data_IF_149749674631
#
_entry.id   IF_149749674631
#
_cell.length_a   1.000
_cell.length_b   1.000
_cell.length_c   1.000
_cell.angle_alpha   90.00
_cell.angle_beta   90.00
_cell.angle_gamma   90.00
#
_symmetry.space_group_name_H-M   'P 1'
#
loop_
_entity.id
_entity.type
_entity.pdbx_description
1 polymer ?
#
# COMPACT_ATOMS: atom_id res chain seq x y z
N UNK A 1 1.11 -14.46 3.20
CA UNK A 1 0.10 -13.45 3.09
C UNK A 1 -0.22 -12.80 4.46
N UNK A 2 0.43 -11.97 4.87
CA UNK A 2 -0.09 -11.60 6.74
C UNK A 2 -1.45 -10.76 6.48
N UNK A 3 -2.03 -11.04 7.39
CA UNK A 3 -3.11 -9.95 7.71
C UNK A 3 -2.75 -8.76 8.63
N UNK A 4 -3.23 -7.56 8.33
CA UNK A 4 -3.21 -6.61 8.86
C UNK A 4 -4.83 -5.50 9.32
N UNK A 5 -4.53 -5.25 10.44
CA UNK A 5 -5.49 -4.62 11.03
C UNK A 5 -5.08 -3.56 12.24
N UNK A 6 -4.72 -2.58 11.66
CA UNK A 6 -4.13 -1.18 11.97
C UNK A 6 -5.32 -0.17 12.60
N UNK A 7 -4.60 0.33 13.25
CA UNK A 7 -5.79 1.96 14.10
C UNK A 7 -6.46 2.19 12.91
N UNK A 8 -5.39 2.58 11.45
CA UNK A 8 -5.98 3.35 10.70
C UNK A 8 -6.44 2.67 9.26
N UNK A 9 -6.60 1.38 9.85
CA UNK A 9 -7.71 0.71 8.60
C UNK A 9 -8.90 1.39 8.15
N UNK A 10 -9.41 0.36 7.23
CA UNK A 10 -10.56 1.01 6.73
C UNK A 10 -10.55 -0.02 5.49
N UNK A 11 -12.49 -0.16 5.59
CA UNK A 11 -12.92 -1.68 4.37
C UNK A 11 -13.09 -2.62 5.29
N UNK A 12 -13.08 -3.70 4.53
CA UNK A 12 -13.40 -5.18 5.04
C UNK A 12 -11.90 -6.24 5.17
N UNK A 13 -11.23 -5.63 3.93
CA UNK A 13 -9.99 -6.09 3.77
C UNK A 13 -8.92 -5.94 4.62
N UNK A 14 -8.61 -7.32 4.93
CA UNK A 14 -7.26 -7.42 5.54
C UNK A 14 -5.86 -7.87 4.86
N UNK A 15 -6.19 -9.07 4.41
CA UNK A 15 -5.08 -9.35 3.67
C UNK A 15 -4.08 -8.55 2.94
N UNK A 16 -2.51 -8.71 3.17
CA UNK A 16 -1.60 -8.12 2.24
C UNK A 16 -0.29 -9.44 1.72
N UNK A 17 -0.36 -8.92 0.85
CA UNK A 17 0.86 -9.36 0.15
C UNK A 17 2.67 -8.79 0.90
N UNK A 18 3.30 -9.93 0.74
CA UNK A 18 4.28 -9.64 2.14
C UNK A 18 4.81 -8.71 1.62
N UNK A 19 5.17 -8.13 -0.13
CA UNK A 19 5.57 -7.09 -0.32
C UNK A 19 5.12 -5.93 0.17
N UNK A 20 3.67 -5.78 0.65
CA UNK A 20 2.82 -4.72 0.60
C UNK A 20 3.38 -3.99 2.64
N UNK A 21 3.56 -5.39 3.03
CA UNK A 21 3.79 -5.10 4.99
C UNK A 21 4.75 -3.79 5.35
N UNK A 22 5.89 -3.60 4.55
CA UNK A 22 6.66 -2.55 5.00
C UNK A 22 5.75 -1.25 5.05
N UNK A 23 5.44 -1.22 3.55
CA UNK A 23 4.65 -0.09 3.19
C UNK A 23 3.59 0.68 4.13
N UNK A 24 2.96 -0.28 4.39
CA UNK A 24 1.62 -0.18 5.15
C UNK A 24 1.68 0.39 6.73
N UNK A 25 2.99 -0.66 6.91
CA UNK A 25 3.29 -0.30 8.46
C UNK A 25 3.99 0.84 8.37
N UNK A 26 4.61 1.77 7.39
CA UNK A 26 5.19 2.74 7.50
C UNK A 26 4.47 3.90 7.03
N UNK A 27 3.48 3.90 6.03
CA UNK A 27 2.14 4.54 5.99
C UNK A 27 0.96 4.92 7.20
N UNK A 28 1.00 3.56 8.24
CA UNK A 28 0.37 3.61 9.44
C UNK A 28 0.81 4.29 10.75
N UNK A 29 2.51 5.02 10.54
CA UNK A 29 2.89 5.35 11.54
C UNK A 29 2.90 7.28 10.85
N UNK A 30 2.93 7.39 9.78
CA UNK A 30 2.90 9.22 9.25
C UNK A 30 1.25 9.53 9.77
N UNK A 31 1.66 10.43 10.57
CA UNK A 31 0.75 11.55 11.41
C UNK A 31 -0.49 11.93 10.15
N UNK A 32 0.08 12.33 8.92
CA UNK A 32 -0.63 12.73 7.65
C UNK A 32 -1.53 11.65 7.27
N UNK A 33 -1.26 10.40 7.41
CA UNK A 33 -2.30 9.14 6.86
C UNK A 33 -3.11 9.25 8.13
N UNK A 34 -4.50 9.35 7.18
CA UNK A 34 -5.67 9.47 8.37
C UNK A 34 -6.39 7.57 8.29
N UNK A 35 -6.47 7.42 6.89
CA UNK A 35 -6.97 5.85 6.54
C UNK A 35 -6.61 5.50 5.58
N UNK A 36 -6.28 4.10 5.79
CA UNK A 36 -5.68 3.32 4.76
C UNK A 36 -6.85 1.98 4.78
N UNK A 37 -7.15 1.92 3.06
CA UNK A 37 -7.96 0.80 2.64
C UNK A 37 -7.46 -0.38 1.88
N UNK A 38 -7.66 -1.52 2.27
CA UNK A 38 -6.45 -2.37 1.34
C UNK A 38 -7.95 -3.02 0.15
N UNK A 39 -7.56 -2.87 -1.00
CA UNK A 39 -8.03 -3.61 -1.99
C UNK A 39 -7.59 -5.28 -2.63
N UNK A 40 -8.28 -5.01 -3.79
CA UNK A 40 -7.85 -6.45 -4.26
C UNK A 40 -6.56 -6.80 -4.62
N UNK A 41 -6.30 -8.19 -4.51
CA UNK A 41 -5.50 -8.72 -4.46
C UNK A 41 -5.06 -9.63 -6.03
N UNK A 42 -4.37 -9.14 -6.54
CA UNK A 42 -4.60 -9.58 -8.27
C UNK A 42 -3.70 -10.92 -8.51
N UNK A 43 -3.37 -12.57 -8.61
CA UNK A 43 -2.40 -13.16 -8.97
C UNK A 43 -1.73 -13.15 -10.19
N UNK A 44 -0.51 -13.39 -10.08
CA UNK A 44 -0.22 -13.23 -11.65
C UNK A 44 0.94 -14.11 -12.07
N UNK A 45 0.60 -15.89 -11.56
CA UNK A 45 1.05 -17.06 -12.03
C UNK A 45 1.92 -16.86 -13.19
N UNK A 46 3.30 -17.53 -13.25
CA UNK A 46 4.00 -17.41 -14.23
C UNK A 46 5.28 -16.64 -14.78
N UNK A 47 4.49 -15.31 -13.64
CA UNK A 47 5.92 -13.89 -14.21
C UNK A 47 6.22 -13.83 -12.95
N UNK A 48 7.88 -14.23 -13.33
CA UNK A 48 8.19 -13.65 -11.87
C UNK A 48 8.29 -11.71 -11.99
N UNK A 49 7.89 -11.34 -11.06
CA UNK A 49 7.95 -9.64 -11.28
C UNK A 49 8.61 -9.38 -10.34
N UNK A 50 9.56 -8.24 -10.73
CA UNK A 50 10.66 -7.27 -9.86
C UNK A 50 9.75 -6.53 -9.11
N UNK A 51 9.79 -6.87 -7.57
CA UNK A 51 9.23 -6.07 -6.49
C UNK A 51 9.17 -4.37 -7.47
N UNK A 52 8.15 -3.51 -7.28
CA UNK A 52 7.83 -2.43 -7.57
C UNK A 52 7.01 -1.83 -6.88
N UNK A 53 6.84 -0.49 -6.70
CA UNK A 53 5.19 0.37 -6.27
C UNK A 53 4.95 1.42 -7.03
N UNK A 54 4.19 1.31 -7.46
CA UNK A 54 3.48 2.33 -8.48
C UNK A 54 2.88 3.43 -7.18
N UNK A 55 3.00 4.63 -7.16
CA UNK A 55 1.95 5.85 -6.83
C UNK A 55 1.01 6.49 -8.04
N UNK A 56 0.18 6.74 -7.43
CA UNK A 56 -0.62 7.43 -8.46
C UNK A 56 -1.72 8.55 -7.68
N UNK A 57 -1.43 9.66 -7.48
CA UNK A 57 -2.31 10.85 -6.48
C UNK A 57 -3.48 11.08 -7.00
N UNK A 58 -4.83 11.13 -6.24
CA UNK A 58 -5.92 11.16 -6.09
C UNK A 58 -6.79 12.37 -5.28
N UNK A 59 -7.65 12.90 -5.57
CA UNK A 59 -8.20 13.60 -4.78
C UNK A 59 -8.50 13.70 -3.08
N UNK A 60 -8.09 12.62 -3.19
CA UNK A 60 -8.31 12.69 -1.47
C UNK A 60 -7.09 11.62 -0.75
N UNK A 61 -5.86 11.69 -1.42
CA UNK A 61 -5.03 10.89 -0.94
C UNK A 61 -4.20 10.34 -2.14
N UNK A 62 -3.67 9.34 -2.27
CA UNK A 62 -3.12 8.49 -3.24
C UNK A 62 -3.50 6.76 -3.41
N UNK A 63 -3.43 6.42 -4.79
CA UNK A 63 -3.51 5.02 -5.03
C UNK A 63 -1.74 4.55 -4.80
N UNK A 64 -1.76 3.39 -4.16
CA UNK A 64 -0.49 2.66 -4.18
C UNK A 64 -0.88 0.98 -4.46
N UNK A 65 0.07 1.12 -5.79
CA UNK A 65 0.15 -0.79 -6.60
C UNK A 65 1.17 -1.45 -6.09
N UNK A 66 1.43 -2.08 -5.03
CA UNK A 66 2.44 -2.93 -5.02
C UNK A 66 2.31 -4.17 -5.44
N UNK A 67 3.85 -4.36 -6.47
CA UNK A 67 3.87 -5.42 -7.18
C UNK A 67 4.85 -6.33 -6.39
N UNK A 68 4.54 -7.73 -6.19
CA UNK A 68 5.18 -8.72 -5.34
C UNK A 68 5.84 -9.42 -6.93
N UNK A 69 6.39 -10.82 -6.50
CA UNK A 69 6.48 -11.32 -7.12
C UNK A 69 5.91 -12.47 -8.19
N UNK A 70 4.76 -12.58 -7.69
CA UNK A 70 3.43 -13.22 -7.91
C UNK A 70 2.28 -12.52 -7.69
N UNK A 71 2.14 -11.48 -7.17
CA UNK A 71 1.03 -11.21 -7.31
C UNK A 71 0.62 -9.43 -7.20
N UNK A 72 0.40 -8.45 -7.64
CA UNK A 72 -0.46 -7.17 -7.71
C UNK A 72 -1.30 -7.03 -6.31
N UNK A 73 -0.95 -6.37 -5.40
CA UNK A 73 -2.03 -5.55 -4.52
C UNK A 73 -2.17 -4.03 -4.55
N UNK A 74 -3.82 -3.60 -4.58
CA UNK A 74 -4.13 -2.18 -4.66
C UNK A 74 -4.04 -2.10 -3.28
N UNK A 75 -3.98 -0.46 -3.04
CA UNK A 75 -3.70 0.11 -1.64
C UNK A 75 -3.77 1.68 -1.65
N UNK A 76 -4.93 2.42 -1.04
CA UNK A 76 -5.69 3.25 -0.80
C UNK A 76 -5.57 3.92 0.12
N UNK A 77 -4.59 4.63 0.12
CA UNK A 77 -4.32 6.00 1.61
C UNK A 77 -5.18 7.16 1.12
N UNK A 78 -5.53 7.29 2.38
CA UNK A 78 -6.30 8.49 2.42
C UNK A 78 -5.15 9.63 3.73
N UNK A 79 -5.43 10.93 3.13
CA UNK A 79 -4.19 11.95 3.62
C UNK A 79 -4.18 12.99 2.92
N UNK A 80 -4.45 14.28 3.38
CA UNK A 80 -4.36 15.86 3.16
C UNK A 80 -2.97 15.77 2.41
N UNK A 81 -2.23 15.60 2.75
CA UNK A 81 -0.23 16.00 2.61
C UNK A 81 -0.16 14.91 0.93
N UNK A 82 -0.54 14.60 0.27
CA UNK A 82 0.19 13.21 -0.47
C UNK A 82 1.04 13.43 -1.20
N UNK A 83 1.95 14.09 -1.64
CA UNK A 83 3.22 14.19 -1.91
C UNK A 83 4.44 14.37 -0.80
N UNK A 84 4.10 14.83 0.34
CA UNK A 84 4.77 14.27 1.66
C UNK A 84 5.08 12.25 1.97
N UNK A 85 3.57 12.73 2.25
CA UNK A 85 3.30 10.68 2.33
C UNK A 85 4.20 9.80 1.37
N UNK A 86 4.00 10.58 -0.24
CA UNK A 86 4.45 9.86 -1.04
C UNK A 86 5.85 9.51 -1.24
N UNK A 87 6.38 10.94 -0.69
CA UNK A 87 8.48 11.07 -0.92
C UNK A 87 8.51 10.53 0.66
N UNK A 88 8.08 10.00 1.80
CA UNK A 88 8.31 8.86 2.99
C UNK A 88 8.15 7.59 2.48
N UNK A 89 6.97 7.44 1.80
CA UNK A 89 7.01 5.79 1.19
C UNK A 89 8.13 5.25 0.65
N UNK A 90 8.73 6.30 -0.78
CA UNK A 90 9.62 6.43 -1.57
C UNK A 90 10.90 5.71 -1.05
N UNK A 91 11.08 6.31 0.31
CA UNK A 91 12.39 5.73 0.85
C UNK A 91 11.87 4.31 1.45
N UNK A 92 10.87 3.82 1.67
CA UNK A 92 10.54 2.68 2.51
C UNK A 92 11.44 1.06 1.22
N UNK A 93 12.30 0.50 1.61
CA UNK A 93 13.07 -0.17 0.78
C UNK A 93 12.09 -1.73 0.64
N UNK A 94 11.97 -2.59 -0.56
CA UNK A 94 11.43 -3.13 -1.08
C UNK A 94 12.13 -4.73 -0.93
#
# INVERSE_FOLDING_TARGET
MPNWQGKKSGGTHTTLIDAAEPLVKAAEKLPEVTKIVLGFIKATPGKKGKRRVKFTITRSGFLMIVRGNTSVQEIRIYTDSPKEVKQNLEKVRL
#
